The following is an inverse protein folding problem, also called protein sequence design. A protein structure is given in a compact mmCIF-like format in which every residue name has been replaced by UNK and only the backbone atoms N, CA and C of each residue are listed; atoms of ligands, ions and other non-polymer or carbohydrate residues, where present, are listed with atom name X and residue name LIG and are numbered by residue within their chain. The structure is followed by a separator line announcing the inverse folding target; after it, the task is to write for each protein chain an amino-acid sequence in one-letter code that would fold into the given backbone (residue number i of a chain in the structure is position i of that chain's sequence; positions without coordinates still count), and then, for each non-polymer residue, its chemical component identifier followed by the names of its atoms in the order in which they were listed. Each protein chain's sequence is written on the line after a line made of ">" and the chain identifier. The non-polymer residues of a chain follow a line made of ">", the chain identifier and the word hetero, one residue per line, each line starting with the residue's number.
data_IF_739761369075
#
_entry.id   IF_739761369075
#
_cell.length_a   1.000
_cell.length_b   1.000
_cell.length_c   1.000
_cell.angle_alpha   90.00
_cell.angle_beta   90.00
_cell.angle_gamma   90.00
#
_symmetry.space_group_name_H-M   'P 1'
#
loop_
_entity.id
_entity.type
_entity.pdbx_description
1 polymer ?
#
# COMPACT_ATOMS: atom_id res chain seq x y z
N UNK A 1 20.94 -31.62 -41.18
CA UNK A 1 21.62 -30.53 -40.55
C UNK A 1 21.11 -29.34 -39.72
N UNK A 2 19.76 -28.86 -41.15
CA UNK A 2 18.68 -28.36 -41.25
C UNK A 2 17.67 -28.56 -39.79
N UNK A 3 17.41 -29.21 -39.29
CA UNK A 3 16.49 -29.81 -38.07
C UNK A 3 16.95 -29.21 -36.90
N UNK A 4 18.14 -29.60 -36.62
CA UNK A 4 19.47 -29.43 -35.80
C UNK A 4 19.75 -27.86 -35.31
N UNK A 5 19.69 -27.23 -36.41
CA UNK A 5 19.64 -25.39 -36.62
C UNK A 5 18.60 -25.26 -35.48
N UNK A 6 17.13 -25.49 -36.18
CA UNK A 6 15.57 -24.78 -35.75
C UNK A 6 15.49 -25.44 -34.44
N UNK A 7 15.74 -26.53 -33.97
CA UNK A 7 16.18 -26.97 -33.02
C UNK A 7 16.29 -26.12 -31.97
N UNK A 8 18.04 -25.79 -31.88
CA UNK A 8 18.85 -24.57 -31.44
C UNK A 8 18.22 -23.34 -31.50
N UNK A 9 17.89 -22.73 -32.39
CA UNK A 9 16.99 -21.50 -32.49
C UNK A 9 15.78 -21.75 -31.61
N UNK A 10 14.91 -22.47 -31.56
CA UNK A 10 13.71 -23.02 -30.51
C UNK A 10 14.27 -22.68 -29.41
N UNK A 11 15.09 -23.41 -29.20
CA UNK A 11 15.81 -23.34 -27.65
C UNK A 11 15.82 -22.16 -26.54
N UNK A 12 16.71 -21.55 -27.84
CA UNK A 12 17.48 -19.92 -27.53
C UNK A 12 16.40 -19.27 -27.10
N UNK A 13 15.08 -18.97 -28.31
CA UNK A 13 13.71 -18.42 -28.26
C UNK A 13 13.38 -18.60 -26.96
N UNK A 14 13.19 -19.58 -26.38
CA UNK A 14 12.35 -20.28 -25.50
C UNK A 14 13.31 -19.83 -23.82
N UNK A 15 14.78 -19.94 -24.05
CA UNK A 15 15.12 -19.89 -22.74
C UNK A 15 15.37 -17.71 -22.77
N UNK A 16 15.12 -16.79 -23.96
CA UNK A 16 14.91 -15.60 -24.22
C UNK A 16 13.73 -15.34 -23.14
N UNK A 17 12.75 -15.93 -23.59
CA UNK A 17 11.48 -15.69 -23.39
C UNK A 17 11.31 -16.17 -21.52
N UNK A 18 11.95 -17.00 -21.44
CA UNK A 18 11.70 -17.30 -19.93
C UNK A 18 12.49 -16.55 -19.39
N UNK A 19 13.18 -15.74 -19.23
CA UNK A 19 14.30 -14.60 -18.92
C UNK A 19 13.98 -12.86 -18.71
N UNK A 20 13.36 -12.87 -20.38
CA UNK A 20 12.33 -11.90 -20.32
C UNK A 20 11.21 -11.57 -19.15
N UNK A 21 10.24 -13.27 -19.20
CA UNK A 21 9.26 -12.75 -18.37
C UNK A 21 10.19 -12.82 -16.58
N UNK A 22 10.84 -13.45 -16.42
CA UNK A 22 11.60 -13.43 -14.72
C UNK A 22 12.13 -12.01 -14.70
N UNK A 23 12.21 -11.21 -15.34
CA UNK A 23 13.01 -10.02 -15.37
C UNK A 23 11.43 -8.92 -14.95
N UNK A 24 10.55 -9.07 -15.77
CA UNK A 24 9.59 -8.32 -15.80
C UNK A 24 8.20 -8.58 -14.45
N UNK A 25 8.73 -10.01 -13.87
CA UNK A 25 7.69 -10.58 -12.57
C UNK A 25 9.27 -9.95 -11.42
N UNK A 26 9.94 -9.63 -11.64
CA UNK A 26 11.19 -8.78 -10.82
C UNK A 26 10.73 -7.28 -10.77
N UNK A 27 10.71 -6.60 -11.72
CA UNK A 27 10.55 -5.31 -11.73
C UNK A 27 9.51 -4.97 -11.09
N UNK A 28 7.86 -6.18 -11.62
CA UNK A 28 6.97 -5.45 -11.03
C UNK A 28 6.80 -5.88 -9.49
N UNK A 29 7.18 -6.94 -9.00
CA UNK A 29 7.88 -6.97 -7.53
C UNK A 29 8.29 -6.16 -6.89
N UNK A 30 9.40 -5.55 -7.43
CA UNK A 30 10.22 -4.18 -6.42
C UNK A 30 9.53 -3.04 -6.71
N UNK A 31 8.35 -2.56 -7.83
CA UNK A 31 7.59 -1.44 -7.77
C UNK A 31 6.70 -1.37 -6.47
N UNK A 32 6.02 -2.88 -6.69
CA UNK A 32 4.57 -2.72 -5.85
C UNK A 32 5.65 -3.05 -4.37
N UNK A 33 6.92 -3.10 -3.66
CA UNK A 33 7.31 -3.43 -2.28
C UNK A 33 7.64 -1.79 -2.42
N UNK A 34 8.63 -1.30 -3.39
CA UNK A 34 8.53 0.54 -3.46
C UNK A 34 7.32 1.18 -2.65
N UNK A 35 6.49 0.38 -3.31
CA UNK A 35 5.30 1.73 -3.30
C UNK A 35 4.40 1.10 -1.90
N UNK A 36 4.29 -0.11 -1.56
CA UNK A 36 4.02 -0.97 -0.24
C UNK A 36 4.62 -0.45 1.37
N UNK A 37 6.09 -0.19 0.98
CA UNK A 37 6.62 -0.28 2.37
C UNK A 37 6.84 1.40 3.07
N UNK A 38 6.52 2.89 2.33
CA UNK A 38 6.03 3.92 2.46
C UNK A 38 4.68 4.38 2.83
N UNK A 39 3.54 3.35 2.12
CA UNK A 39 2.55 3.27 2.59
C UNK A 39 2.44 2.42 3.85
N UNK A 40 2.99 1.91 4.33
CA UNK A 40 3.13 1.06 5.66
C UNK A 40 3.36 2.07 6.52
N UNK A 41 4.58 2.47 6.23
CA UNK A 41 5.59 3.57 7.57
C UNK A 41 4.42 4.46 7.48
N UNK A 42 3.71 5.36 6.70
CA UNK A 42 3.11 6.25 6.87
C UNK A 42 1.82 6.28 7.39
N UNK A 43 1.16 4.74 7.47
CA UNK A 43 0.01 4.10 8.03
C UNK A 43 0.63 4.06 9.71
N UNK A 44 1.27 3.62 9.69
CA UNK A 44 1.90 3.02 11.26
C UNK A 44 2.33 4.44 11.69
N UNK A 45 2.81 5.52 11.65
CA UNK A 45 3.18 6.32 12.03
C UNK A 45 1.69 7.23 12.21
N UNK A 46 0.71 7.48 11.52
CA UNK A 46 -0.49 7.99 11.64
C UNK A 46 -1.03 7.45 12.68
N UNK A 47 -1.33 6.17 12.90
CA UNK A 47 -1.72 5.26 13.67
C UNK A 47 -1.56 5.74 15.24
N UNK A 48 0.09 5.56 14.76
CA UNK A 48 0.74 5.69 16.66
C UNK A 48 0.43 7.13 16.83
N UNK A 49 0.40 8.40 16.52
CA UNK A 49 0.06 9.51 16.48
C UNK A 49 -1.41 9.60 16.76
N UNK A 50 -2.48 8.67 16.24
CA UNK A 50 -3.51 9.00 16.88
C UNK A 50 -3.74 8.80 17.91
N UNK A 51 -3.28 7.39 18.66
CA UNK A 51 -3.14 6.97 19.52
C UNK A 51 -2.81 7.83 20.91
N UNK A 52 -1.88 8.03 20.71
CA UNK A 52 -0.81 8.90 21.47
C UNK A 52 -1.42 10.52 21.77
N UNK A 53 -1.68 10.69 20.70
CA UNK A 53 -1.91 12.69 21.08
C UNK A 53 -3.41 12.83 20.68
N UNK A 54 -4.02 11.69 20.47
CA UNK A 54 -5.75 11.44 20.29
C UNK A 54 -6.40 10.76 20.84
N UNK A 55 -6.30 10.11 21.94
CA UNK A 55 -6.82 9.01 22.16
C UNK A 55 -8.40 8.71 22.17
N UNK A 56 -8.77 10.08 22.41
CA UNK A 56 -10.54 9.97 22.34
C UNK A 56 -11.05 9.21 21.06
N UNK A 57 -9.93 9.89 19.76
CA UNK A 57 -10.85 10.10 18.27
C UNK A 57 -10.13 8.18 18.09
N UNK A 58 -8.77 8.25 18.61
CA UNK A 58 -8.43 6.83 18.92
C UNK A 58 -9.44 5.60 18.89
N UNK A 59 -10.42 5.58 19.82
CA UNK A 59 -11.26 5.00 20.70
C UNK A 59 -12.52 4.84 19.54
N UNK A 60 -13.05 5.74 19.55
CA UNK A 60 -14.19 6.21 18.45
C UNK A 60 -14.03 4.70 17.34
N UNK A 61 -12.42 5.25 16.80
CA UNK A 61 -12.19 4.65 15.06
C UNK A 61 -12.61 3.17 16.07
N UNK A 62 -12.29 2.42 16.87
CA UNK A 62 -12.72 1.10 17.26
C UNK A 62 -11.18 0.70 17.42
N UNK A 63 -9.91 1.59 17.88
CA UNK A 63 -8.78 0.87 18.28
C UNK A 63 -7.87 0.23 16.90
N UNK A 64 -8.17 1.11 15.58
CA UNK A 64 -7.47 0.06 14.60
C UNK A 64 -6.01 -0.25 14.82
N UNK A 65 -5.65 -1.58 14.53
CA UNK A 65 -3.97 -2.18 14.32
C UNK A 65 -3.45 -1.98 12.91
N UNK A 66 -2.46 -1.87 12.93
CA UNK A 66 -1.51 -1.87 11.93
C UNK A 66 -1.71 -2.93 10.81
N UNK A 67 -2.27 -4.37 11.71
CA UNK A 67 -2.51 -5.58 10.31
C UNK A 67 -3.63 -5.47 10.48
N UNK A 68 -4.66 -5.45 11.58
CA UNK A 68 -6.19 -5.81 11.57
C UNK A 68 -6.96 -4.59 11.99
N UNK A 69 -8.24 -4.30 11.29
CA UNK A 69 -9.20 -3.42 11.82
C UNK A 69 -10.07 -4.74 12.30
N UNK A 70 -10.25 -4.51 13.33
CA UNK A 70 -10.74 -5.91 14.25
C UNK A 70 -11.96 -5.95 14.15
N UNK A 71 -12.95 -5.32 13.02
CA UNK A 71 -14.46 -5.72 12.74
C UNK A 71 -14.32 -4.48 11.33
N UNK A 72 -15.50 -5.19 10.62
CA UNK A 72 -16.22 -4.69 8.99
C UNK A 72 -16.37 -3.11 10.20
N UNK A 73 -16.77 -2.87 11.26
CA UNK A 73 -17.31 -1.46 11.36
C UNK A 73 -15.80 -0.62 11.87
N UNK A 74 -14.72 -1.34 12.38
CA UNK A 74 -13.79 -0.28 12.60
C UNK A 74 -13.28 -0.09 11.11
N UNK A 75 -12.96 -0.63 10.09
CA UNK A 75 -12.48 -0.40 9.13
C UNK A 75 -13.72 0.38 8.65
N UNK A 76 -14.79 0.81 8.25
CA UNK A 76 -15.39 1.70 7.59
C UNK A 76 -15.55 2.71 8.68
N UNK A 77 -15.37 3.06 10.02
CA UNK A 77 -14.97 4.26 10.39
C UNK A 77 -13.45 4.70 10.56
N UNK A 78 -12.70 4.10 10.01
CA UNK A 78 -11.51 4.30 9.42
C UNK A 78 -11.31 4.88 8.32
N UNK A 79 -12.14 4.13 7.05
CA UNK A 79 -12.10 5.02 6.13
C UNK A 79 -13.14 5.91 5.64
N UNK A 80 -14.03 6.00 6.69
CA UNK A 80 -14.78 7.60 6.76
C UNK A 80 -13.78 8.76 7.11
N UNK A 81 -13.28 8.20 8.20
CA UNK A 81 -12.61 9.29 9.03
C UNK A 81 -11.14 9.93 8.38
N UNK A 82 -10.40 8.96 6.88
CA UNK A 82 -9.69 9.97 6.33
C UNK A 82 -10.51 10.01 4.95
N UNK A 83 -11.70 9.87 4.44
CA UNK A 83 -12.51 9.84 3.37
C UNK A 83 -12.91 11.51 3.42
N UNK A 84 -12.99 11.78 4.66
CA UNK A 84 -13.79 12.84 4.58
C UNK A 84 -13.45 14.04 5.49
N UNK A 85 -12.12 13.82 5.98
CA UNK A 85 -11.14 14.26 6.39
C UNK A 85 -11.28 15.25 8.19
N UNK A 86 -12.31 14.32 8.72
CA UNK A 86 -12.43 13.92 10.13
C UNK A 86 -10.91 14.90 10.84
N UNK A 87 -9.94 14.07 10.24
CA UNK A 87 -8.61 14.61 10.75
C UNK A 87 -8.15 15.83 11.03
N UNK A 88 -9.15 16.91 9.99
CA UNK A 88 -8.82 18.40 10.14
C UNK A 88 -9.35 19.02 10.96
N UNK A 89 -10.15 18.69 11.76
CA UNK A 89 -11.54 19.19 13.35
C UNK A 89 -10.61 18.32 14.26
N UNK A 90 -9.54 17.88 14.57
CA UNK A 90 -8.88 17.62 16.20
C UNK A 90 -7.74 18.95 16.49
N UNK A 91 -7.51 19.68 14.84
CA UNK A 91 -6.53 21.27 15.35
C UNK A 91 -5.17 20.85 15.60
N UNK A 92 -4.58 19.99 14.71
CA UNK A 92 -3.36 18.88 15.02
C UNK A 92 -2.74 19.02 13.30
N UNK A 93 -1.93 20.15 12.80
CA UNK A 93 -1.37 20.59 11.36
C UNK A 93 -0.50 19.47 10.74
N UNK A 94 -0.25 19.24 12.19
CA UNK A 94 1.00 17.84 11.61
C UNK A 94 0.63 16.68 11.26
N UNK A 95 -0.77 16.32 12.19
CA UNK A 95 -1.21 14.94 11.74
C UNK A 95 -2.01 15.26 10.60
N UNK A 96 -2.68 16.20 10.11
CA UNK A 96 -3.14 16.81 9.18
C UNK A 96 -2.42 16.31 7.94
N UNK A 97 -1.18 17.31 7.82
CA UNK A 97 -0.61 17.06 6.85
C UNK A 97 -0.30 15.17 6.51
N UNK A 98 0.36 14.65 7.64
CA UNK A 98 0.45 13.37 7.42
C UNK A 98 -0.65 12.60 6.90
N UNK A 99 -1.79 12.73 7.34
CA UNK A 99 -2.89 12.21 6.84
C UNK A 99 -3.42 12.47 5.57
N UNK A 100 -3.00 13.84 5.44
CA UNK A 100 -3.31 13.99 3.96
C UNK A 100 -2.52 13.50 2.69
N UNK A 101 -1.20 13.26 3.48
CA UNK A 101 -0.38 12.55 2.52
C UNK A 101 -0.71 10.95 2.51
N UNK A 102 -0.91 10.58 3.36
CA UNK A 102 -1.83 9.54 3.56
C UNK A 102 -2.80 9.07 2.84
N UNK A 103 -4.34 9.96 2.26
CA UNK A 103 -5.21 9.96 1.53
C UNK A 103 -4.63 9.76 0.42
N UNK A 104 -3.57 10.86 -0.31
CA UNK A 104 -3.21 11.17 -1.66
C UNK A 104 -3.20 9.42 -1.90
N UNK A 105 -2.09 9.13 -1.53
CA UNK A 105 -1.24 7.71 -1.48
C UNK A 105 -2.36 6.30 -1.75
N UNK A 106 -3.43 6.29 -0.85
CA UNK A 106 -4.04 5.60 -0.62
C UNK A 106 -5.26 5.72 -1.94
N UNK A 107 -5.80 6.80 -1.96
CA UNK A 107 -6.26 7.48 -3.37
C UNK A 107 -6.13 6.86 -4.61
N UNK A 108 -4.75 6.31 -4.98
CA UNK A 108 -4.25 5.69 -6.37
C UNK A 108 -5.07 4.13 -6.21
N UNK A 109 -5.50 3.48 -5.17
CA UNK A 109 -5.92 2.27 -4.67
C UNK A 109 -7.13 1.70 -4.85
N UNK A 110 -7.93 3.16 -4.14
CA UNK A 110 -9.14 3.31 -4.29
C UNK A 110 -10.52 3.80 -4.73
N UNK A 111 -9.79 3.66 -6.26
CA UNK A 111 -10.82 4.08 -7.66
C UNK A 111 -11.30 2.89 -7.72
#
# INVERSE_FOLDING_TARGET
>A
MEQLITLILFFEYLDAGASMLGSLFLLASASLLLMALPGLLLHRTVLRRLREDHPHTWKLLGEPSIVYYGSAATTRAVLRFFRHREYESLGDPSLASLCGFYRMFTSVYSG
#
